data_IF_319767195741
#
_entry.id   IF_319767195741
#
_cell.length_a   1.000
_cell.length_b   1.000
_cell.length_c   1.000
_cell.angle_alpha   90.00
_cell.angle_beta   90.00
_cell.angle_gamma   90.00
#
_symmetry.space_group_name_H-M   'P 1'
#
loop_
_entity.id
_entity.type
_entity.pdbx_description
1 polymer ?
#
# COMPACT_ATOMS: atom_id res chain seq x y z
N UNK A 1 -22.30 4.95 1.44
CA UNK A 1 -23.59 4.78 1.57
C UNK A 1 -24.73 5.54 2.30
N UNK A 2 -24.19 6.05 3.39
CA UNK A 2 -25.59 6.30 4.28
C UNK A 2 -26.31 7.40 3.80
N UNK A 3 -26.15 8.26 2.71
CA UNK A 3 -26.37 9.75 2.32
C UNK A 3 -27.63 9.17 1.21
N UNK A 4 -28.54 8.27 1.26
CA UNK A 4 -29.62 7.87 0.63
C UNK A 4 -30.41 7.23 1.60
N UNK A 5 -30.24 6.97 3.07
CA UNK A 5 -31.13 5.94 3.87
C UNK A 5 -31.14 4.32 3.04
N UNK A 6 -30.96 4.24 2.18
CA UNK A 6 -30.79 2.77 1.57
C UNK A 6 -29.69 2.19 1.79
N UNK A 7 -29.55 0.96 2.58
CA UNK A 7 -29.07 -0.15 1.97
C UNK A 7 -29.52 -1.21 1.33
N UNK A 8 -28.48 -1.16 0.17
CA UNK A 8 -29.14 -2.38 -0.47
C UNK A 8 -28.52 -3.70 -0.19
N UNK A 9 -28.80 -4.51 0.22
CA UNK A 9 -28.31 -5.70 0.76
C UNK A 9 -28.82 -6.87 -0.60
N UNK A 10 -28.20 -6.48 -1.51
CA UNK A 10 -28.40 -7.69 -2.84
C UNK A 10 -27.00 -8.81 -3.18
N UNK A 11 -27.58 -9.76 -2.58
CA UNK A 11 -26.37 -10.90 -3.07
C UNK A 11 -25.64 -10.65 -4.37
N UNK A 12 -26.06 -9.86 -5.69
CA UNK A 12 -25.52 -9.26 -6.34
C UNK A 12 -23.72 -8.59 -6.26
N UNK A 13 -24.19 -8.04 -5.11
CA UNK A 13 -22.85 -7.51 -4.34
C UNK A 13 -22.03 -8.55 -3.90
N UNK A 14 -22.55 -9.51 -3.40
CA UNK A 14 -21.38 -10.01 -2.78
C UNK A 14 -20.86 -10.95 -4.26
N UNK A 15 -21.63 -11.29 -4.56
CA UNK A 15 -20.92 -11.97 -6.04
C UNK A 15 -20.10 -10.93 -6.73
N UNK A 16 -20.51 -9.98 -7.12
CA UNK A 16 -19.91 -8.91 -7.40
C UNK A 16 -18.01 -8.75 -6.70
N UNK A 17 -18.11 -8.41 -5.51
CA UNK A 17 -16.72 -8.56 -4.55
C UNK A 17 -16.18 -9.91 -4.72
N UNK A 18 -16.44 -10.84 -4.46
CA UNK A 18 -15.89 -12.10 -4.46
C UNK A 18 -15.68 -12.35 -6.15
N UNK A 19 -16.04 -11.60 -7.30
CA UNK A 19 -15.15 -11.52 -8.50
C UNK A 19 -14.12 -11.03 -8.89
N UNK A 20 -14.28 -9.80 -7.94
CA UNK A 20 -13.16 -8.84 -7.86
C UNK A 20 -12.13 -9.06 -6.96
N UNK A 21 -12.35 -10.45 -5.81
CA UNK A 21 -11.54 -10.85 -4.84
C UNK A 21 -10.46 -11.79 -5.95
N UNK A 22 -11.38 -12.56 -6.37
CA UNK A 22 -11.25 -13.63 -7.42
C UNK A 22 -9.95 -12.84 -8.56
N UNK A 23 -10.48 -12.24 -9.06
CA UNK A 23 -9.32 -11.57 -10.22
C UNK A 23 -7.97 -10.82 -9.85
N UNK A 24 -8.43 -10.46 -8.25
CA UNK A 24 -7.07 -9.65 -7.37
C UNK A 24 -6.16 -11.04 -7.07
N UNK A 25 -6.38 -12.51 -6.66
CA UNK A 25 -5.78 -13.17 -6.42
C UNK A 25 -5.64 -13.94 -7.69
N UNK A 26 -5.72 -14.03 -8.58
CA UNK A 26 -5.43 -15.10 -9.84
C UNK A 26 -4.92 -14.01 -11.04
N UNK A 27 -5.07 -12.38 -10.98
CA UNK A 27 -4.15 -11.72 -12.07
C UNK A 27 -5.16 -11.87 -13.20
N UNK A 28 -5.89 -12.27 -13.57
CA UNK A 28 -6.47 -12.51 -14.55
C UNK A 28 -7.35 -11.27 -15.13
N UNK A 29 -7.33 -11.52 -17.09
CA UNK A 29 -8.15 -10.25 -17.18
C UNK A 29 -9.38 -10.84 -17.12
N UNK A 30 -9.97 -8.41 -16.97
CA UNK A 30 -11.73 -8.93 -16.52
C UNK A 30 -12.41 -9.54 -17.35
N UNK A 31 -11.79 -10.22 -18.94
CA UNK A 31 -13.09 -10.57 -19.25
C UNK A 31 -12.48 -11.95 -19.24
N UNK A 32 -11.41 -12.42 -18.87
CA UNK A 32 -11.80 -14.23 -18.37
C UNK A 32 -12.62 -14.43 -16.88
N UNK A 33 -13.36 -13.29 -16.32
CA UNK A 33 -13.58 -13.23 -14.94
C UNK A 33 -14.64 -14.71 -15.11
N UNK A 34 -14.98 -15.89 -14.55
CA UNK A 34 -15.63 -16.64 -14.34
C UNK A 34 -16.86 -15.92 -14.28
N UNK A 35 -18.29 -17.03 -15.13
CA UNK A 35 -19.58 -16.67 -15.16
C UNK A 35 -20.36 -16.53 -13.67
N UNK A 36 -19.89 -17.18 -13.15
CA UNK A 36 -20.39 -17.60 -11.89
C UNK A 36 -20.36 -16.29 -10.89
N UNK A 37 -19.55 -15.23 -10.98
CA UNK A 37 -19.65 -13.62 -10.45
C UNK A 37 -20.43 -13.17 -10.94
N UNK A 38 -21.13 -13.31 -12.46
CA UNK A 38 -21.69 -12.70 -13.14
C UNK A 38 -21.06 -12.16 -14.10
N UNK A 39 -21.63 -11.28 -14.77
CA UNK A 39 -20.82 -11.18 -16.17
C UNK A 39 -20.24 -9.69 -15.92
N UNK A 40 -18.32 -10.14 -16.20
CA UNK A 40 -17.09 -9.18 -16.20
C UNK A 40 -17.07 -8.02 -16.65
N UNK A 41 -18.24 -7.43 -17.54
CA UNK A 41 -18.38 -5.79 -18.05
C UNK A 41 -18.78 -5.15 -16.40
N UNK A 42 -20.19 -6.13 -15.88
CA UNK A 42 -20.71 -5.32 -15.12
C UNK A 42 -20.06 -5.65 -13.46
N UNK A 43 -19.13 -6.58 -13.45
CA UNK A 43 -17.74 -6.68 -12.38
C UNK A 43 -17.35 -5.41 -12.52
N UNK A 44 -16.41 -4.82 -13.96
CA UNK A 44 -15.45 -4.46 -14.13
C UNK A 44 -16.17 -2.72 -13.39
N UNK A 45 -17.13 -2.41 -14.68
CA UNK A 45 -18.29 -1.49 -14.18
C UNK A 45 -18.11 -0.78 -12.49
N UNK A 46 -18.58 -2.06 -11.83
CA UNK A 46 -19.03 -1.51 -10.33
C UNK A 46 -17.43 -1.19 -9.76
N UNK A 47 -16.21 -2.06 -9.90
CA UNK A 47 -15.43 -1.93 -9.38
C UNK A 47 -14.47 -0.55 -9.79
N UNK A 48 -14.72 -0.51 -10.82
CA UNK A 48 -14.09 1.35 -11.24
C UNK A 48 -15.10 2.32 -10.86
N UNK A 49 -16.43 2.10 -10.53
CA UNK A 49 -17.03 3.03 -9.70
C UNK A 49 -16.52 3.08 -8.54
N UNK A 50 -16.48 2.19 -7.75
CA UNK A 50 -16.14 2.10 -6.32
C UNK A 50 -14.79 2.47 -6.11
N UNK A 51 -13.55 2.56 -7.26
CA UNK A 51 -12.55 2.99 -7.25
C UNK A 51 -12.96 4.66 -7.61
N UNK A 52 -13.15 5.18 -8.16
CA UNK A 52 -13.78 6.40 -8.62
C UNK A 52 -14.14 7.24 -7.69
N UNK A 53 -15.18 6.29 -6.61
CA UNK A 53 -15.53 7.05 -5.57
C UNK A 53 -14.66 6.57 -4.15
N UNK A 54 -13.20 6.65 -4.28
CA UNK A 54 -12.72 5.95 -3.48
C UNK A 54 -13.32 4.66 -2.42
N UNK A 55 -14.02 3.93 -2.32
CA UNK A 55 -14.64 3.26 -1.43
C UNK A 55 -13.87 2.38 -0.90
N UNK A 56 -12.96 1.40 -1.39
CA UNK A 56 -12.23 0.79 -0.83
C UNK A 56 -11.05 1.36 -0.40
N UNK A 57 -10.43 2.36 -0.48
CA UNK A 57 -9.45 3.02 0.35
C UNK A 57 -9.87 3.79 1.37
N UNK A 58 -11.08 4.07 1.65
CA UNK A 58 -11.76 4.56 2.71
C UNK A 58 -12.13 3.38 3.35
N UNK A 59 -12.75 2.59 3.40
CA UNK A 59 -12.94 1.14 4.30
C UNK A 59 -11.31 0.96 4.77
N UNK A 60 -10.56 0.65 4.12
CA UNK A 60 -9.26 0.25 4.43
C UNK A 60 -8.61 1.52 5.56
N UNK A 61 -8.63 2.73 5.32
CA UNK A 61 -8.69 3.81 6.24
C UNK A 61 -9.12 3.80 7.72
N UNK A 62 -10.24 3.21 7.51
CA UNK A 62 -11.48 2.40 8.63
C UNK A 62 -10.85 1.62 9.72
N UNK A 63 -10.90 0.65 9.01
CA UNK A 63 -9.85 -0.82 9.63
C UNK A 63 -8.48 -0.14 9.80
N UNK A 64 -7.50 0.46 9.34
CA UNK A 64 -6.45 0.86 9.91
C UNK A 64 -6.48 2.01 11.25
N UNK A 65 -7.18 2.57 11.49
CA UNK A 65 -7.35 3.05 13.09
C UNK A 65 -7.54 2.45 14.22
N UNK A 66 -7.37 1.39 13.83
CA UNK A 66 -7.57 -0.12 15.17
C UNK A 66 -5.94 -0.48 14.56
N UNK A 67 -5.08 0.32 14.55
CA UNK A 67 -3.33 0.38 14.38
C UNK A 67 -2.54 0.54 15.89
N UNK A 68 -1.69 -0.22 16.25
CA UNK A 68 -1.11 0.30 16.98
C UNK A 68 0.08 1.04 16.89
N UNK A 69 -0.09 2.24 17.09
CA UNK A 69 1.29 2.83 17.08
C UNK A 69 2.49 3.02 17.48
N UNK A 70 2.24 2.15 18.33
CA UNK A 70 3.92 1.97 19.16
C UNK A 70 5.33 2.14 18.25
N UNK A 71 5.11 1.36 17.60
CA UNK A 71 6.07 1.69 16.85
C UNK A 71 5.62 1.41 15.10
N UNK A 72 6.01 1.79 13.84
CA UNK A 72 5.57 2.25 13.00
C UNK A 72 6.90 1.48 12.31
N UNK A 73 6.46 1.08 10.96
CA UNK A 73 7.93 0.29 10.38
C UNK A 73 7.41 0.99 8.69
N UNK A 74 8.59 1.48 8.35
CA UNK A 74 8.22 2.34 6.89
C UNK A 74 9.41 1.57 5.85
N UNK A 75 8.74 1.26 4.94
CA UNK A 75 9.53 0.42 3.37
C UNK A 75 8.92 0.76 1.77
N UNK A 76 9.69 1.24 1.13
CA UNK A 76 9.29 1.40 -0.09
C UNK A 76 9.85 -0.32 -1.33
N UNK A 77 8.35 -0.77 -1.79
CA UNK A 77 8.73 -1.81 -2.63
C UNK A 77 8.31 -1.92 -4.13
N UNK A 78 9.32 -2.06 -4.98
CA UNK A 78 9.06 -1.99 -6.42
C UNK A 78 8.31 -3.10 -6.87
N UNK A 79 6.64 -2.67 -7.76
CA UNK A 79 6.44 -3.72 -8.45
C UNK A 79 6.61 -3.32 -9.83
N UNK A 80 6.53 -4.63 -11.30
CA UNK A 80 6.71 -4.45 -12.03
C UNK A 80 5.01 -4.12 -12.74
N UNK A 81 5.46 -2.72 -13.72
CA UNK A 81 4.23 -3.01 -14.86
C UNK A 81 4.04 -2.74 -15.98
N UNK A 82 3.32 -4.42 -16.30
CA UNK A 82 3.25 -4.64 -17.62
C UNK A 82 3.17 -3.12 -18.49
N UNK A 83 3.79 -4.14 -19.68
CA UNK A 83 3.23 -2.82 -20.69
C UNK A 83 2.07 -2.25 -21.35
N UNK A 84 0.86 -2.69 -20.73
CA UNK A 84 -0.36 -2.91 -21.30
C UNK A 84 -1.51 -1.79 -20.03
N UNK A 85 -0.20 -1.40 -18.96
CA UNK A 85 -0.65 -0.88 -17.98
C UNK A 85 -0.18 0.68 -18.53
N UNK A 86 0.40 1.41 -19.08
CA UNK A 86 1.25 2.51 -19.41
C UNK A 86 0.12 2.54 -21.03
N UNK A 87 0.41 4.28 -21.27
CA UNK A 87 -0.21 5.10 -22.41
C UNK A 87 -2.40 5.40 -21.87
N UNK A 88 -2.30 5.50 -20.33
CA UNK A 88 -3.63 5.76 -20.55
C UNK A 88 -3.92 7.17 -21.01
N UNK A 89 -4.63 7.68 -21.27
CA UNK A 89 -4.96 8.99 -21.82
C UNK A 89 -5.39 10.22 -21.55
N UNK A 90 -5.19 9.92 -20.01
CA UNK A 90 -5.61 11.20 -18.91
C UNK A 90 -4.38 11.65 -18.45
N UNK A 91 -4.03 12.93 -18.51
CA UNK A 91 -2.81 13.54 -18.14
C UNK A 91 -2.91 13.27 -16.58
N UNK A 92 -2.24 12.76 -15.41
CA UNK A 92 -2.13 12.57 -14.20
C UNK A 92 -2.49 11.41 -13.31
N UNK A 93 -2.35 10.19 -14.25
CA UNK A 93 -3.28 8.82 -13.49
C UNK A 93 -2.18 7.92 -13.63
N UNK A 94 -0.66 8.15 -14.08
CA UNK A 94 -0.29 6.52 -13.75
C UNK A 94 0.65 6.20 -12.83
N UNK A 95 1.63 6.80 -12.05
CA UNK A 95 2.65 6.97 -10.68
C UNK A 95 3.69 5.56 -11.77
N UNK A 96 3.65 5.25 -12.61
CA UNK A 96 4.51 4.45 -13.80
C UNK A 96 5.71 5.16 -14.58
N UNK A 97 6.46 5.05 -13.40
CA UNK A 97 8.49 5.29 -14.32
C UNK A 97 8.88 3.89 -14.62
N UNK A 98 10.14 4.41 -14.91
CA UNK A 98 10.96 4.14 -15.54
C UNK A 98 11.85 3.59 -14.74
N UNK A 99 12.38 2.10 -13.99
CA UNK A 99 13.62 1.69 -13.59
C UNK A 99 14.32 0.81 -14.19
N UNK A 100 15.34 0.58 -13.64
CA UNK A 100 16.12 -0.43 -14.19
C UNK A 100 16.10 -2.00 -14.86
N UNK A 101 14.65 -2.03 -14.19
CA UNK A 101 13.77 -3.26 -14.31
C UNK A 101 12.75 -2.76 -15.45
N UNK A 102 12.93 -1.56 -15.92
CA UNK A 102 11.86 -1.38 -17.23
C UNK A 102 10.44 -0.73 -16.14
N UNK A 103 9.46 -0.42 -16.94
CA UNK A 103 8.21 0.03 -16.20
C UNK A 103 7.79 -0.39 -15.05
N UNK A 104 7.51 0.25 -13.96
CA UNK A 104 7.13 0.15 -12.42
C UNK A 104 6.49 1.09 -12.17
N UNK A 105 6.13 0.56 -10.71
CA UNK A 105 5.00 1.62 -9.64
C UNK A 105 6.03 1.09 -8.22
N UNK A 106 6.13 1.87 -6.97
CA UNK A 106 5.93 1.80 -5.82
C UNK A 106 5.52 1.94 -5.04
N UNK A 107 5.19 1.24 -4.22
CA UNK A 107 3.89 1.48 -3.14
C UNK A 107 5.03 1.24 -1.56
N UNK A 108 4.95 2.72 -1.06
CA UNK A 108 5.74 2.62 -0.12
C UNK A 108 4.52 2.77 1.23
N UNK A 109 5.01 2.41 1.99
CA UNK A 109 4.15 1.33 3.34
C UNK A 109 4.48 1.42 4.28
N UNK A 110 3.32 2.60 5.43
CA UNK A 110 3.58 1.93 6.86
C UNK A 110 2.97 0.98 7.45
N UNK A 111 3.69 0.31 8.42
CA UNK A 111 3.28 -0.96 9.36
C UNK A 111 2.77 -0.63 10.94
N UNK A 112 2.20 -0.79 11.27
CA UNK A 112 1.81 -1.17 12.92
C UNK A 112 2.90 -2.25 13.63
N UNK A 113 2.81 -1.85 14.85
CA UNK A 113 3.96 -2.59 15.91
C UNK A 113 3.53 -4.30 15.25
N UNK A 114 2.10 -4.88 14.95
CA UNK A 114 1.87 -6.17 14.78
C UNK A 114 2.43 -6.33 13.18
N UNK A 115 2.63 -5.87 12.42
CA UNK A 115 3.11 -5.50 10.76
C UNK A 115 1.81 -5.65 9.99
N UNK A 116 0.75 -4.85 10.75
CA UNK A 116 -0.34 -4.48 9.91
C UNK A 116 -0.33 -3.23 8.97
N UNK A 117 -0.72 -3.10 7.81
CA UNK A 117 -0.41 -1.69 6.83
C UNK A 117 -1.89 -0.64 7.63
N UNK A 118 -0.82 0.51 7.68
CA UNK A 118 -1.81 1.31 8.50
C UNK A 118 -1.81 2.69 7.42
N UNK A 119 -1.19 2.69 6.26
CA UNK A 119 -1.18 3.69 5.03
C UNK A 119 -0.53 3.56 3.86
N UNK A 120 -0.58 3.42 3.01
CA UNK A 120 0.40 3.86 1.96
C UNK A 120 0.48 4.88 0.79
N UNK A 121 1.76 5.29 0.43
CA UNK A 121 1.45 5.77 -1.25
C UNK A 121 1.97 5.28 -2.14
N UNK A 122 1.51 5.63 -3.56
CA UNK A 122 1.93 5.05 -4.81
C UNK A 122 2.76 5.74 -5.29
N UNK A 123 3.81 5.70 -6.01
CA UNK A 123 4.84 6.33 -6.71
C UNK A 123 5.61 5.67 -7.96
N UNK A 124 5.67 6.73 -9.25
CA UNK A 124 7.03 6.20 -9.99
C UNK A 124 8.26 5.02 -9.24
N UNK A 125 8.41 3.97 -9.97
CA UNK A 125 9.24 2.99 -9.42
C UNK A 125 11.10 3.29 -9.12
N UNK A 126 10.82 4.74 -9.58
CA UNK A 126 12.73 5.33 -9.60
C UNK A 126 12.56 6.00 -8.51
N UNK A 127 11.45 6.63 -7.92
CA UNK A 127 10.88 7.63 -6.91
C UNK A 127 12.18 7.04 -5.46
N UNK A 128 12.86 8.46 -5.01
CA UNK A 128 13.76 7.88 -3.39
C UNK A 128 12.54 7.68 -2.44
N UNK A 129 12.55 6.76 -1.78
CA UNK A 129 11.60 6.27 -0.14
C UNK A 129 11.65 7.67 0.43
N UNK A 130 12.33 8.24 0.61
CA UNK A 130 12.31 9.34 1.45
C UNK A 130 11.30 10.51 1.21
N UNK A 131 11.21 10.70 -0.10
CA UNK A 131 10.39 11.94 -0.70
C UNK A 131 9.33 11.55 -0.22
N UNK A 132 8.72 10.10 0.26
CA UNK A 132 7.32 10.14 0.48
C UNK A 132 7.43 9.64 1.83
N UNK A 133 8.28 9.93 2.67
CA UNK A 133 8.64 9.09 4.10
C UNK A 133 7.74 10.32 5.12
N UNK A 134 7.82 11.78 4.59
CA UNK A 134 7.02 12.67 5.30
C UNK A 134 5.34 12.53 5.23
N UNK A 135 5.05 12.08 4.02
CA UNK A 135 3.81 12.16 3.84
C UNK A 135 2.96 10.92 4.24
N UNK A 136 3.45 9.66 4.58
CA UNK A 136 3.67 8.64 4.99
C UNK A 136 3.03 8.85 6.49
N UNK A 137 4.19 9.86 7.21
CA UNK A 137 3.97 10.08 8.45
C UNK A 137 3.23 10.88 9.03
N UNK A 138 2.51 12.27 8.19
CA UNK A 138 1.44 13.02 8.26
C UNK A 138 0.09 12.23 8.08
N UNK A 139 -0.11 10.82 7.53
CA UNK A 139 -1.17 10.19 7.94
C UNK A 139 -1.42 9.32 9.26
N UNK A 140 -0.40 9.55 9.65
CA UNK A 140 -0.80 8.42 11.53
C UNK A 140 -1.16 9.89 12.03
N UNK A 141 -2.29 9.05 12.78
CA UNK A 141 -2.96 9.82 14.07
C UNK A 141 -1.84 10.31 15.18
N UNK A 142 -0.99 9.07 15.38
CA UNK A 142 0.32 9.38 16.83
C UNK A 142 1.26 8.63 15.86
N UNK A 143 2.19 9.60 16.84
CA UNK A 143 3.63 8.66 15.67
C UNK A 143 4.59 8.62 17.10
N UNK A 144 5.05 7.41 17.53
CA UNK A 144 5.84 7.13 18.92
C UNK A 144 7.15 6.81 18.66
N UNK A 145 7.46 5.58 17.52
CA UNK A 145 8.89 5.51 17.17
C UNK A 145 8.53 5.20 15.99
N UNK A 146 9.28 5.72 15.43
CA UNK A 146 9.49 5.25 13.57
C UNK A 146 10.73 4.34 13.17
N UNK A 147 10.68 3.63 12.18
CA UNK A 147 11.37 2.62 12.22
C UNK A 147 11.62 2.19 10.61
N UNK A 148 12.91 2.69 9.84
CA UNK A 148 12.97 2.58 8.80
C UNK A 148 14.35 2.52 8.40
N UNK A 149 14.61 1.64 7.41
CA UNK A 149 16.03 1.62 6.61
C UNK A 149 17.03 2.74 6.24
N UNK A 150 18.49 2.26 5.73
CA UNK A 150 19.28 3.72 5.83
C UNK A 150 18.87 4.26 4.10
N UNK A 151 18.22 4.17 3.75
CA UNK A 151 17.45 4.86 2.53
C UNK A 151 16.35 5.84 3.00
N UNK A 152 15.99 5.57 4.14
CA UNK A 152 15.27 7.16 5.29
C UNK A 152 16.25 8.06 5.89
N UNK A 153 17.19 7.75 5.93
CA UNK A 153 18.32 8.79 6.55
C UNK A 153 18.49 9.66 6.16
N UNK A 154 17.69 10.88 6.53
CA UNK A 154 17.81 12.31 6.56
C UNK A 154 17.49 13.09 7.42
N UNK A 155 18.70 13.85 7.94
CA UNK A 155 18.45 14.86 8.99
C UNK A 155 17.03 15.73 9.61
N UNK A 156 16.55 15.87 8.16
CA UNK A 156 15.28 16.97 8.03
C UNK A 156 14.01 15.79 8.34
N UNK A 157 13.85 14.74 7.66
CA UNK A 157 13.35 13.35 8.23
C UNK A 157 13.08 13.64 9.50
N UNK A 158 14.05 13.34 10.78
CA UNK A 158 14.59 13.14 11.95
C UNK A 158 13.85 13.88 12.89
N UNK A 159 14.29 15.45 11.78
CA UNK A 159 13.30 16.41 12.82
C UNK A 159 12.13 16.74 12.79
N UNK A 160 12.04 16.37 11.47
CA UNK A 160 10.16 16.33 11.28
C UNK A 160 9.21 15.37 12.17
N UNK A 161 9.98 13.76 12.22
CA UNK A 161 9.44 12.75 13.46
C UNK A 161 9.33 13.53 14.70
N UNK A 162 10.45 13.98 15.24
CA UNK A 162 11.02 14.59 16.23
C UNK A 162 9.67 16.11 16.74
N UNK A 163 9.52 16.41 15.86
CA UNK A 163 8.18 17.89 16.02
C UNK A 163 7.09 17.39 16.13
N UNK A 164 7.09 16.44 15.37
CA UNK A 164 5.42 15.12 15.91
C UNK A 164 5.57 14.32 17.15
N UNK A 165 6.23 15.00 17.93
CA UNK A 165 6.59 13.84 19.24
C UNK A 165 6.95 12.73 19.60
N UNK A 166 7.60 12.24 18.10
CA UNK A 166 8.32 11.05 18.17
C UNK A 166 9.67 10.74 17.89
N UNK A 167 10.06 9.17 18.22
CA UNK A 167 11.61 9.38 18.18
C UNK A 167 12.17 8.52 16.73
N UNK A 168 13.21 8.57 16.24
CA UNK A 168 13.20 7.23 14.83
C UNK A 168 14.19 6.37 15.15
N UNK A 169 14.49 5.05 14.91
CA UNK A 169 15.25 4.02 14.59
C UNK A 169 15.70 3.81 13.40
N UNK A 170 16.46 4.57 12.84
CA UNK A 170 17.39 4.16 11.14
C UNK A 170 18.66 4.29 11.47
N UNK A 171 19.11 3.17 10.86
CA UNK A 171 20.60 3.03 10.83
C UNK A 171 20.90 4.36 9.34
N UNK A 172 22.48 4.64 10.31
CA UNK A 172 22.68 5.85 9.11
C UNK A 172 23.89 5.34 8.38
N UNK A 173 23.57 6.21 6.99
CA UNK A 173 24.27 6.26 5.86
C UNK A 173 26.11 6.32 6.07
N UNK A 174 26.65 5.05 6.08
CA UNK A 174 28.33 5.09 5.81
C UNK A 174 28.89 6.13 5.14
N UNK A 175 28.82 7.51 5.59
CA UNK A 175 29.42 8.81 4.90
C UNK A 175 31.47 9.08 5.59
N UNK A 176 31.22 8.14 6.17
CA UNK A 176 32.40 8.50 7.02
C UNK A 176 33.23 7.31 8.35
N UNK A 177 34.17 7.35 8.58
CA UNK A 177 35.30 6.46 9.50
C UNK A 177 34.78 6.49 11.08
N UNK A 178 33.85 7.51 11.25
CA UNK A 178 33.21 7.57 12.62
C UNK A 178 31.76 7.57 12.74
N UNK A 179 31.31 6.61 13.06
CA UNK A 179 30.02 6.33 13.12
C UNK A 179 29.78 5.83 14.11
N UNK A 180 29.29 6.43 15.07
CA UNK A 180 28.41 5.66 16.77
C UNK A 180 27.58 5.03 16.72
N UNK A 181 27.76 4.10 16.33
CA UNK A 181 26.91 2.73 15.75
C UNK A 181 26.27 2.27 17.21
N UNK A 182 26.57 2.61 18.35
CA UNK A 182 25.80 2.57 19.77
C UNK A 182 24.62 3.36 20.08
N UNK A 183 23.77 4.20 19.40
CA UNK A 183 22.92 5.12 19.71
C UNK A 183 21.66 4.31 19.38
N UNK A 184 21.77 3.69 17.87
CA UNK A 184 20.84 2.87 17.48
C UNK A 184 20.23 1.49 18.34
N UNK A 185 18.82 1.78 18.25
CA UNK A 185 18.31 0.56 19.48
C UNK A 185 18.01 -0.36 17.93
N UNK A 186 18.82 -1.57 18.45
CA UNK A 186 19.69 -2.78 17.41
C UNK A 186 18.04 -3.71 17.85
N UNK A 187 17.45 -4.16 19.22
CA UNK A 187 16.41 -4.71 19.02
C UNK A 187 15.42 -4.34 18.55
N UNK A 188 14.87 -3.25 18.72
CA UNK A 188 13.79 -2.58 17.93
C UNK A 188 14.18 -2.57 16.23
N UNK A 189 15.38 -2.64 15.39
CA UNK A 189 15.37 -2.82 14.12
C UNK A 189 15.36 -3.98 13.60
N UNK A 190 15.66 -4.80 14.52
CA UNK A 190 15.27 -6.26 14.05
C UNK A 190 13.80 -6.39 13.68
N UNK A 191 12.99 -6.03 14.07
CA UNK A 191 11.87 -6.03 13.63
C UNK A 191 11.20 -5.64 12.30
N UNK A 192 12.29 -4.89 11.71
CA UNK A 192 11.80 -3.91 10.08
C UNK A 192 11.24 -5.08 9.48
N UNK A 193 11.67 -6.56 9.55
CA UNK A 193 10.92 -7.58 8.71
C UNK A 193 9.45 -7.31 8.72
N UNK A 194 8.56 -6.57 9.37
CA UNK A 194 7.28 -6.73 9.52
C UNK A 194 6.59 -6.46 8.78
N UNK A 195 7.19 -4.87 7.86
CA UNK A 195 6.89 -4.49 6.71
C UNK A 195 7.30 -5.18 5.54
N UNK A 196 8.37 -6.18 5.55
CA UNK A 196 8.87 -6.87 4.50
C UNK A 196 7.71 -7.54 4.47
N UNK A 197 7.23 -8.71 5.66
CA UNK A 197 6.46 -9.13 5.63
C UNK A 197 5.17 -9.24 5.04
N UNK A 198 4.84 -8.03 5.24
CA UNK A 198 3.45 -7.40 4.95
C UNK A 198 3.74 -7.45 2.90
N UNK A 199 4.43 -6.96 2.53
CA UNK A 199 4.95 -6.93 1.05
C UNK A 199 4.56 -8.38 0.72
N UNK A 200 5.65 -9.24 1.39
CA UNK A 200 5.46 -10.50 0.63
C UNK A 200 3.92 -10.78 0.87
N UNK A 201 3.20 -10.94 1.83
CA UNK A 201 1.78 -11.31 1.92
C UNK A 201 0.95 -10.66 0.71
N UNK A 202 1.34 -9.26 0.33
CA UNK A 202 0.34 -8.76 -0.45
C UNK A 202 0.71 -9.21 -1.99
N UNK A 203 2.38 -9.77 -2.10
CA UNK A 203 2.64 -9.99 -3.18
C UNK A 203 2.18 -11.42 -4.28
N UNK A 204 1.54 -12.43 -3.05
CA UNK A 204 1.10 -13.47 -3.41
C UNK A 204 -0.33 -12.99 -4.40
N UNK A 205 -0.94 -11.72 -4.57
CA UNK A 205 -1.81 -11.76 -5.29
C UNK A 205 -1.08 -11.22 -6.50
N UNK A 206 -1.69 -11.73 -7.51
CA UNK A 206 -0.94 -11.87 -9.01
C UNK A 206 -1.14 -10.22 -9.32
N UNK A 207 -2.75 -9.89 -8.92
CA UNK A 207 -2.83 -8.32 -9.60
C UNK A 207 -2.13 -7.42 -9.34
N UNK A 208 -1.14 -7.28 -7.94
CA UNK A 208 -0.33 -6.29 -7.11
C UNK A 208 1.12 -6.74 -7.39
N UNK A 209 1.36 -8.19 -7.84
CA UNK A 209 2.77 -8.45 -7.75
C UNK A 209 2.86 -8.11 -9.30
N UNK A 210 2.27 -7.99 -10.14
CA UNK A 210 2.58 -7.08 -11.70
C UNK A 210 1.03 -6.33 -11.98
N UNK A 211 1.30 -5.19 -11.85
CA UNK A 211 0.34 -3.81 -12.59
C UNK A 211 0.17 -3.92 -13.62
N UNK A 212 -1.33 -4.53 -14.02
CA UNK A 212 -1.76 -4.29 -15.07
C UNK A 212 -2.87 -2.98 -15.23
N UNK A 213 -3.30 -2.98 -14.05
CA UNK A 213 -4.18 -1.58 -14.02
C UNK A 213 -3.40 -0.32 -14.64
N UNK A 214 -4.54 0.59 -15.79
CA UNK A 214 -3.72 1.71 -16.22
C UNK A 214 -4.09 2.42 -14.89
N UNK A 215 -5.11 2.70 -14.32
CA UNK A 215 -5.27 4.25 -13.59
C UNK A 215 -4.71 3.51 -12.10
N UNK A 216 -4.19 4.91 -11.56
CA UNK A 216 -3.68 4.51 -10.16
C UNK A 216 -4.52 4.44 -8.92
N UNK A 217 -5.92 4.98 -9.44
CA UNK A 217 -7.01 4.20 -8.42
C UNK A 217 -7.49 3.15 -8.36
N UNK A 218 -7.75 2.64 -9.63
CA UNK A 218 -8.07 1.32 -9.76
C UNK A 218 -6.68 0.17 -8.68
N UNK A 219 -5.49 0.57 -9.58
CA UNK A 219 -4.45 -0.29 -8.63
C UNK A 219 -4.19 0.24 -7.14
N UNK A 220 -4.92 1.38 -6.51
CA UNK A 220 -4.77 1.71 -5.33
C UNK A 220 -5.97 1.11 -4.34
N UNK A 221 -7.03 1.17 -5.32
CA UNK A 221 -7.96 0.31 -4.51
C UNK A 221 -7.66 -1.11 -4.66
N UNK A 222 -7.07 -1.86 -5.49
CA UNK A 222 -6.51 -3.33 -5.39
C UNK A 222 -6.13 -3.88 -4.32
N UNK A 223 -4.59 -2.80 -4.24
CA UNK A 223 -3.57 -2.61 -2.85
C UNK A 223 -4.41 -2.72 -1.93
N UNK A 224 -5.08 -1.36 -1.54
CA UNK A 224 -6.13 -1.71 -0.53
C UNK A 224 -7.05 -2.38 -0.01
N UNK A 225 -7.80 -3.36 -1.47
CA UNK A 225 -8.64 -4.55 -1.27
C UNK A 225 -7.35 -5.55 -0.30
N UNK A 226 -6.18 -5.74 -0.87
CA UNK A 226 -5.24 -6.65 -0.60
C UNK A 226 -5.21 -6.70 1.15
N UNK A 227 -4.65 -4.66 1.31
CA UNK A 227 -4.19 -4.66 2.58
C UNK A 227 -5.31 -5.00 3.70
N UNK A 228 -6.67 -4.44 3.15
CA UNK A 228 -7.66 -4.89 3.81
C UNK A 228 -7.88 -6.33 4.40
N UNK A 229 -7.95 -7.76 3.40
CA UNK A 229 -7.91 -8.46 4.01
C UNK A 229 -6.57 -9.41 5.10
N UNK A 230 -5.93 -8.60 5.05
CA UNK A 230 -4.85 -8.62 6.46
C UNK A 230 -5.24 -7.94 7.63
N UNK A 231 -6.17 -7.09 7.21
CA UNK A 231 -6.68 -6.71 8.89
C UNK A 231 -8.07 -7.92 9.37
N UNK A 232 -8.88 -8.24 8.57
CA UNK A 232 -9.32 -9.39 8.62
C UNK A 232 -8.36 -10.74 9.05
N UNK A 233 -9.63 -11.39 10.58
CA UNK A 233 -9.06 -12.37 10.80
C UNK A 233 -9.05 -13.50 9.92
N UNK A 234 -7.91 -14.30 9.49
CA UNK A 234 -8.21 -15.43 8.86
C UNK A 234 -8.80 -16.33 9.56
N UNK A 235 -10.04 -16.74 9.93
CA UNK A 235 -10.75 -18.45 10.64
C UNK A 235 -10.15 -19.48 9.67
N UNK A 236 -9.17 -19.91 10.06
CA UNK A 236 -8.67 -21.26 9.26
C UNK A 236 -9.70 -22.15 9.84
#
# INVERSE_FOLDING_TARGET
>A
MKNTGRVYNKSEHRMTFEGILFRMRTGIPWRDLPKEFGEWSTVYRRFNLWSKKGILVNIFKHLSQLADFEWVFLDGSIIKAHQHSTGAATEHCEQIGQSCGGNSTKIHLAVDSGGLPICFELSEGQRHDITYAENLVEKLDEVNTVIADKGYDSEPFRCFVRQKGGRTVIAKRNYGKDIDKSSMDRCLYRYRHLVENAFARIKQYRSISTRYDKLERNYASMVSLAFMLMWLPMYC
#
